data_IF_178671809172
#
_entry.id   IF_178671809172
#
_cell.length_a   1.000
_cell.length_b   1.000
_cell.length_c   1.000
_cell.angle_alpha   90.00
_cell.angle_beta   90.00
_cell.angle_gamma   90.00
#
_symmetry.space_group_name_H-M   'P 1'
#
loop_
_entity.id
_entity.type
_entity.pdbx_description
1 polymer ?
#
# COMPACT_ATOMS: atom_id res chain seq x y z
N UNK A 1 15.45 15.25 -28.30
CA UNK A 1 15.85 16.26 -27.61
C UNK A 1 16.13 15.58 -26.53
N UNK A 2 17.75 15.72 -25.52
CA UNK A 2 17.90 15.16 -24.47
C UNK A 2 16.89 15.55 -23.48
N UNK A 3 16.26 15.09 -22.31
CA UNK A 3 14.85 15.08 -21.77
C UNK A 3 15.67 15.61 -20.07
N UNK A 4 14.81 16.95 -20.04
CA UNK A 4 15.14 17.04 -18.42
C UNK A 4 16.14 16.41 -17.75
N UNK A 5 16.38 16.21 -16.89
CA UNK A 5 16.73 15.27 -15.76
C UNK A 5 16.02 16.31 -14.38
N UNK A 6 14.65 15.66 -13.85
CA UNK A 6 14.39 16.21 -12.68
C UNK A 6 15.26 15.45 -11.39
N UNK A 7 15.77 16.23 -10.68
CA UNK A 7 15.89 15.43 -9.36
C UNK A 7 15.35 15.84 -8.22
N UNK A 8 15.01 15.11 -6.86
CA UNK A 8 14.12 15.56 -5.83
C UNK A 8 14.59 14.94 -4.47
N UNK A 9 15.39 15.29 -3.40
CA UNK A 9 15.23 14.68 -2.28
C UNK A 9 14.54 15.21 -1.26
N UNK A 10 14.15 14.18 -0.67
CA UNK A 10 12.91 14.66 0.41
C UNK A 10 13.02 13.86 1.59
N UNK A 11 13.18 14.87 2.62
CA UNK A 11 12.96 14.54 4.16
C UNK A 11 12.07 14.58 4.73
N UNK A 12 11.46 13.58 5.74
CA UNK A 12 10.50 13.81 6.71
C UNK A 12 10.92 13.28 8.22
N UNK A 13 10.39 13.78 9.29
CA UNK A 13 10.29 13.29 10.29
C UNK A 13 9.01 13.24 10.57
N UNK A 14 8.13 12.29 11.37
CA UNK A 14 7.44 12.34 12.31
C UNK A 14 7.50 11.16 13.68
N UNK A 15 6.43 11.64 14.57
CA UNK A 15 6.18 10.67 16.22
C UNK A 15 4.64 10.20 15.81
N UNK A 16 5.08 8.83 16.21
CA UNK A 16 4.02 8.02 16.37
C UNK A 16 3.89 7.96 17.97
N UNK A 17 2.44 8.27 17.76
CA UNK A 17 2.93 7.85 19.60
C UNK A 17 1.57 6.77 19.44
N UNK A 18 1.76 5.99 20.43
CA UNK A 18 0.66 4.52 21.12
C UNK A 18 -0.97 5.02 21.29
N UNK A 19 -1.69 4.08 20.75
CA UNK A 19 -3.23 4.58 20.38
C UNK A 19 -3.30 4.13 21.86
N UNK A 20 -4.32 4.98 22.44
CA UNK A 20 -5.20 4.64 23.76
C UNK A 20 -5.37 3.33 23.90
N UNK A 21 -5.66 2.25 23.31
CA UNK A 21 -6.25 0.86 23.16
C UNK A 21 -4.37 0.01 23.64
N UNK A 22 -3.77 0.28 22.55
CA UNK A 22 -2.34 0.02 23.21
C UNK A 22 -1.46 0.86 24.50
N UNK A 23 -2.13 1.65 25.30
CA UNK A 23 -1.82 1.57 26.80
C UNK A 23 -2.74 1.41 27.52
N UNK A 24 -3.71 0.79 27.26
CA UNK A 24 -4.49 0.43 28.27
C UNK A 24 -4.88 -1.14 28.70
N UNK A 25 -4.25 -0.71 30.18
CA UNK A 25 -3.83 -2.28 30.54
C UNK A 25 -4.80 -3.45 30.95
N UNK A 26 -6.38 -2.89 30.73
CA UNK A 26 -7.56 -3.95 30.93
C UNK A 26 -7.04 -4.80 30.40
N UNK A 27 -7.30 -6.23 30.71
CA UNK A 27 -7.43 -7.31 29.70
C UNK A 27 -8.55 -7.72 28.81
N UNK A 28 -8.31 -8.08 27.62
CA UNK A 28 -9.44 -8.55 26.80
C UNK A 28 -9.97 -9.86 26.75
N UNK A 29 -10.68 -10.50 26.77
CA UNK A 29 -10.59 -11.93 26.67
C UNK A 29 -11.58 -12.21 25.18
N UNK A 30 -10.59 -12.70 24.25
CA UNK A 30 -11.07 -13.22 22.78
C UNK A 30 -11.87 -14.85 22.90
N UNK A 31 -11.09 -15.28 23.63
CA UNK A 31 -11.41 -16.75 24.31
C UNK A 31 -10.35 -17.19 24.84
N UNK A 32 -10.77 -18.22 25.72
CA UNK A 32 -10.13 -18.84 26.56
C UNK A 32 -8.36 -18.86 26.36
N UNK A 33 -7.67 -19.16 25.27
CA UNK A 33 -6.18 -19.64 25.25
C UNK A 33 -5.48 -17.61 24.86
N UNK A 34 -6.48 -16.65 24.46
CA UNK A 34 -5.99 -15.81 23.60
C UNK A 34 -6.55 -14.19 24.26
N UNK A 35 -5.80 -13.89 24.70
CA UNK A 35 -5.80 -12.12 25.39
C UNK A 35 -5.59 -11.22 24.89
N UNK A 36 -5.68 -10.11 25.34
CA UNK A 36 -5.61 -8.70 24.89
C UNK A 36 -4.97 -8.02 25.85
N UNK A 37 -4.05 -7.39 25.91
CA UNK A 37 -3.61 -5.86 26.87
C UNK A 37 -2.78 -5.06 26.26
N UNK A 38 -3.18 -4.05 26.85
CA UNK A 38 -2.64 -2.96 26.45
C UNK A 38 -0.61 -2.98 27.42
N UNK A 39 -0.22 -1.98 26.64
CA UNK A 39 1.37 -1.74 27.65
C UNK A 39 1.79 -0.60 28.06
N UNK A 40 1.56 -0.22 29.33
CA UNK A 40 1.54 1.26 29.62
C UNK A 40 2.93 1.85 29.45
N UNK A 41 3.44 1.33 29.00
CA UNK A 41 5.54 1.21 29.30
C UNK A 41 5.76 1.55 27.69
N UNK A 42 4.84 1.71 26.95
CA UNK A 42 5.08 1.72 25.98
C UNK A 42 5.26 3.46 25.21
N UNK A 43 6.62 3.47 24.40
CA UNK A 43 6.90 4.77 23.85
C UNK A 43 6.52 5.20 22.32
N UNK A 44 6.48 6.64 22.32
CA UNK A 44 6.02 6.58 21.04
C UNK A 44 7.51 6.24 20.21
N UNK A 45 7.15 5.83 18.74
CA UNK A 45 8.40 6.07 17.86
C UNK A 45 8.39 7.02 17.09
N UNK A 46 9.65 7.44 16.45
CA UNK A 46 10.19 8.10 15.70
C UNK A 46 10.26 7.45 14.28
N UNK A 47 9.40 8.28 13.32
CA UNK A 47 10.24 7.84 12.74
C UNK A 47 10.57 8.60 11.30
N UNK A 48 11.77 8.19 10.27
CA UNK A 48 12.45 9.34 9.59
C UNK A 48 12.72 8.86 8.41
N UNK A 49 12.15 9.31 7.23
CA UNK A 49 11.71 9.14 6.16
C UNK A 49 12.26 10.01 4.61
N UNK A 50 13.95 9.16 4.07
CA UNK A 50 14.35 10.06 3.18
C UNK A 50 14.13 9.32 1.91
N UNK A 51 13.96 9.79 0.85
CA UNK A 51 13.54 9.89 -0.58
C UNK A 51 14.15 10.79 -1.87
N UNK A 52 14.80 9.85 -2.06
CA UNK A 52 15.51 10.11 -3.77
C UNK A 52 14.40 9.69 -5.08
N UNK A 53 14.17 10.81 -5.62
CA UNK A 53 13.66 10.83 -6.70
C UNK A 53 14.05 11.45 -8.39
N UNK A 54 14.11 10.55 -8.96
CA UNK A 54 14.86 11.16 -10.91
C UNK A 54 14.38 10.43 -11.48
N UNK A 55 13.38 11.68 -12.32
CA UNK A 55 12.48 11.26 -13.43
C UNK A 55 13.30 11.84 -14.39
N UNK A 56 13.77 11.06 -15.82
CA UNK A 56 13.85 10.87 -16.72
C UNK A 56 13.12 10.91 -17.95
N UNK A 57 12.91 11.57 -18.82
CA UNK A 57 11.96 11.26 -19.85
C UNK A 57 10.80 10.59 -19.63
N UNK A 58 10.74 9.20 -19.76
CA UNK A 58 10.05 7.88 -19.58
C UNK A 58 9.92 6.94 -18.45
N UNK A 59 11.51 7.53 -17.48
CA UNK A 59 11.50 6.52 -16.51
C UNK A 59 11.27 7.25 -15.33
N UNK A 60 11.27 6.89 -14.07
CA UNK A 60 10.76 7.38 -12.92
C UNK A 60 11.93 6.69 -12.03
N UNK A 61 12.61 6.76 -11.31
CA UNK A 61 13.38 5.87 -10.62
C UNK A 61 13.34 6.50 -8.83
N UNK A 62 13.19 6.14 -7.61
CA UNK A 62 12.94 5.99 -6.41
C UNK A 62 13.92 5.42 -5.72
N UNK A 63 14.79 6.10 -4.51
CA UNK A 63 15.54 5.41 -3.72
C UNK A 63 14.61 5.86 -2.13
N UNK A 64 14.20 4.53 -1.43
CA UNK A 64 13.45 5.22 0.10
C UNK A 64 14.42 4.48 0.88
N UNK A 65 14.22 4.72 2.17
CA UNK A 65 14.99 4.86 3.43
C UNK A 65 14.41 5.21 4.48
N UNK A 66 14.11 4.39 5.19
CA UNK A 66 13.21 4.52 6.36
C UNK A 66 13.80 4.28 7.50
N UNK A 67 14.00 5.06 8.67
CA UNK A 67 14.56 3.95 9.64
C UNK A 67 13.33 4.54 10.74
N UNK A 68 13.24 3.73 11.78
CA UNK A 68 12.20 4.18 12.95
C UNK A 68 12.53 3.31 14.24
N UNK A 69 12.66 4.91 14.97
CA UNK A 69 13.38 4.44 16.44
C UNK A 69 12.13 4.46 17.08
N UNK A 70 12.54 3.09 18.51
CA UNK A 70 11.41 2.86 19.34
C UNK A 70 10.25 2.22 18.23
N UNK A 71 10.72 1.32 17.54
CA UNK A 71 9.56 0.78 16.77
C UNK A 71 8.85 -0.01 17.62
N UNK A 72 7.34 0.37 17.66
CA UNK A 72 5.94 -0.78 18.08
C UNK A 72 5.77 -2.00 17.23
N UNK A 73 5.93 -2.82 17.83
CA UNK A 73 5.37 -3.94 17.56
C UNK A 73 4.83 -5.05 18.41
N UNK A 74 3.93 -5.84 17.70
CA UNK A 74 3.07 -6.78 18.14
C UNK A 74 4.19 -7.57 19.44
N UNK A 75 3.92 -8.37 20.28
CA UNK A 75 4.46 -9.40 21.63
C UNK A 75 3.33 -9.98 21.54
N UNK A 76 3.78 -11.52 21.73
CA UNK A 76 3.17 -12.74 23.06
C UNK A 76 3.61 -13.15 24.12
N UNK A 77 3.47 -12.99 25.51
CA UNK A 77 3.47 -13.50 26.75
C UNK A 77 2.90 -14.34 26.80
N UNK A 78 3.06 -15.52 27.60
CA UNK A 78 2.63 -16.66 27.87
C UNK A 78 1.90 -16.31 29.58
N UNK A 79 0.41 -16.87 29.54
CA UNK A 79 -0.21 -16.56 31.17
C UNK A 79 0.37 -17.49 32.12
N UNK A 80 0.81 -16.76 33.18
CA UNK A 80 1.07 -17.50 34.35
C UNK A 80 0.03 -19.10 34.68
N UNK A 81 0.47 -19.60 34.93
CA UNK A 81 -0.79 -20.42 35.46
C UNK A 81 -1.72 -21.09 34.45
N UNK A 82 -1.24 -20.84 32.79
CA UNK A 82 -2.60 -21.18 32.13
C UNK A 82 -1.89 -21.89 30.79
N UNK A 83 -1.61 -23.03 30.78
CA UNK A 83 -0.63 -23.49 30.05
C UNK A 83 -1.60 -23.51 28.53
N UNK A 84 -0.92 -23.04 27.45
CA UNK A 84 -1.62 -23.01 26.49
C UNK A 84 -2.25 -21.62 25.93
N UNK A 85 -2.38 -20.93 27.28
CA UNK A 85 -2.80 -19.53 26.82
C UNK A 85 -2.11 -18.33 26.92
N UNK A 86 -2.00 -17.50 25.95
CA UNK A 86 -1.26 -16.39 25.38
C UNK A 86 -1.94 -15.03 25.65
N UNK A 87 -1.33 -13.91 26.14
CA UNK A 87 -1.20 -12.68 26.08
C UNK A 87 -1.26 -11.86 24.94
N UNK A 88 -1.74 -11.38 24.10
CA UNK A 88 -1.24 -10.26 23.02
C UNK A 88 -1.02 -8.80 23.05
N UNK A 89 0.58 -8.42 23.15
CA UNK A 89 0.17 -6.58 23.64
C UNK A 89 1.50 -6.33 22.50
N UNK A 90 1.33 -4.52 23.40
CA UNK A 90 2.98 -4.00 22.18
C UNK A 90 3.70 -4.08 22.64
N UNK A 91 5.34 -3.95 22.45
CA UNK A 91 6.46 -3.63 23.14
C UNK A 91 7.49 -2.81 21.96
N UNK A 92 8.26 -1.89 22.33
CA UNK A 92 8.78 -1.13 21.42
C UNK A 92 10.21 -2.06 21.29
N UNK A 93 10.50 -2.13 20.08
CA UNK A 93 11.95 -2.54 19.80
C UNK A 93 12.85 -1.71 19.65
N UNK A 94 14.12 -1.73 19.17
CA UNK A 94 15.39 -0.53 19.48
C UNK A 94 14.94 -0.02 18.02
N UNK A 95 15.00 -0.41 16.75
CA UNK A 95 14.79 0.00 15.68
C UNK A 95 13.97 -0.55 14.83
N UNK A 96 14.05 -0.28 13.12
CA UNK A 96 13.77 -0.80 12.65
C UNK A 96 13.95 0.05 11.03
N UNK A 97 14.53 -0.40 9.98
CA UNK A 97 15.03 -0.13 9.14
C UNK A 97 14.78 -0.52 7.81
N UNK A 98 14.10 0.19 6.86
CA UNK A 98 14.17 -0.41 5.58
C UNK A 98 15.07 0.41 4.19
N UNK A 99 15.59 -0.01 3.12
CA UNK A 99 16.42 0.26 2.02
C UNK A 99 15.26 -0.03 0.93
N UNK A 100 14.31 0.83 0.18
CA UNK A 100 13.62 0.41 -1.19
C UNK A 100 14.07 1.19 -2.03
N UNK A 101 14.17 0.42 -3.44
CA UNK A 101 14.39 0.67 -4.75
C UNK A 101 13.32 0.87 -5.69
N UNK A 102 12.71 1.54 -6.17
CA UNK A 102 11.46 1.43 -7.26
C UNK A 102 11.78 2.18 -8.53
N UNK A 103 11.66 1.53 -10.05
CA UNK A 103 11.76 2.27 -10.98
C UNK A 103 10.29 2.11 -11.77
N UNK A 104 9.81 3.05 -12.32
CA UNK A 104 8.57 2.93 -13.20
C UNK A 104 8.39 3.60 -14.69
N UNK A 105 8.07 2.72 -15.73
CA UNK A 105 8.32 3.16 -17.17
C UNK A 105 7.45 3.19 -17.44
N UNK A 106 7.00 4.45 -18.46
CA UNK A 106 5.71 4.76 -18.64
C UNK A 106 6.01 5.14 -19.82
N UNK A 107 6.12 4.82 -20.98
CA UNK A 107 6.67 5.21 -22.64
C UNK A 107 4.60 5.47 -22.94
N UNK A 108 4.79 6.30 -24.55
CA UNK A 108 3.29 6.66 -25.22
C UNK A 108 3.85 6.65 -26.72
N UNK A 109 3.03 4.92 -26.91
CA UNK A 109 3.36 4.48 -28.65
C UNK A 109 1.95 4.45 -28.86
N UNK A 110 1.44 6.03 -29.37
CA UNK A 110 -0.12 6.26 -30.08
C UNK A 110 -1.09 6.18 -28.88
N UNK A 111 -2.17 5.38 -29.61
CA UNK A 111 -2.71 4.69 -28.95
C UNK A 111 -2.65 3.67 -27.19
N UNK A 112 -1.81 3.40 -27.11
CA UNK A 112 -1.16 2.58 -26.27
C UNK A 112 -0.53 2.90 -25.38
N UNK A 113 -0.44 2.93 -23.97
CA UNK A 113 -0.11 3.34 -22.67
C UNK A 113 0.81 2.54 -21.78
N UNK A 114 1.51 2.06 -21.89
CA UNK A 114 1.72 0.91 -20.97
C UNK A 114 2.67 1.61 -19.30
N UNK A 115 2.50 0.78 -18.55
CA UNK A 115 3.19 1.19 -17.39
C UNK A 115 3.55 0.10 -16.44
N UNK A 116 5.30 -0.18 -16.67
CA UNK A 116 5.70 -1.04 -15.81
C UNK A 116 6.06 0.00 -14.31
N UNK A 117 6.12 -1.10 -13.19
CA UNK A 117 6.43 -0.84 -12.13
C UNK A 117 7.29 -1.57 -11.29
N UNK A 118 8.35 -2.04 -11.33
CA UNK A 118 9.46 -2.75 -10.40
C UNK A 118 9.69 -2.14 -8.89
N UNK A 119 9.64 -2.81 -8.30
CA UNK A 119 10.56 -2.48 -6.93
C UNK A 119 10.95 -3.51 -5.79
N UNK A 120 11.79 -3.26 -5.17
CA UNK A 120 12.54 -3.64 -4.20
C UNK A 120 12.94 -3.37 -2.69
N UNK A 121 12.28 -3.93 -1.90
CA UNK A 121 12.64 -3.71 -0.45
C UNK A 121 13.10 -4.59 0.45
N UNK A 122 14.19 -3.98 1.15
CA UNK A 122 14.96 -4.85 1.83
C UNK A 122 14.74 -4.51 3.47
N UNK A 123 14.06 -4.95 4.37
CA UNK A 123 13.77 -4.58 5.59
C UNK A 123 15.41 -5.13 6.38
N UNK A 124 15.73 -4.66 7.38
CA UNK A 124 16.11 -4.84 8.60
C UNK A 124 16.25 -4.61 10.08
N UNK A 125 15.68 -6.21 10.30
CA UNK A 125 14.40 -5.95 11.47
C UNK A 125 15.00 -7.28 12.10
N UNK A 126 15.25 -7.29 13.21
CA UNK A 126 15.40 -8.89 14.15
C UNK A 126 15.30 -8.67 15.43
N UNK A 127 14.53 -9.07 16.42
CA UNK A 127 14.24 -9.58 17.46
C UNK A 127 14.77 -10.34 18.48
N UNK A 128 15.26 -9.92 19.65
CA UNK A 128 15.71 -11.39 20.73
C UNK A 128 14.49 -12.06 21.34
N UNK A 129 14.09 -13.48 21.53
CA UNK A 129 13.49 -13.72 22.30
C UNK A 129 14.10 -15.19 22.92
N UNK A 130 14.40 -15.22 24.46
CA UNK A 130 15.05 -15.93 25.03
C UNK A 130 16.30 -16.58 24.50
N UNK A 131 17.15 -15.83 24.31
CA UNK A 131 18.58 -15.85 23.50
C UNK A 131 18.39 -16.19 22.03
N UNK A 132 17.27 -16.72 21.45
CA UNK A 132 17.02 -16.68 20.17
C UNK A 132 17.11 -15.02 19.20
N UNK A 133 17.54 -15.21 18.14
CA UNK A 133 17.27 -14.67 17.08
C UNK A 133 16.39 -14.64 16.03
N UNK A 134 15.47 -13.78 15.88
CA UNK A 134 13.83 -13.97 15.23
C UNK A 134 14.37 -12.72 14.02
N UNK A 135 15.18 -13.51 12.80
CA UNK A 135 15.27 -12.50 11.56
C UNK A 135 13.79 -11.92 10.65
N UNK A 136 13.82 -11.00 10.58
CA UNK A 136 12.71 -10.41 9.75
C UNK A 136 13.52 -9.43 8.25
N UNK A 137 14.54 -10.06 8.15
CA UNK A 137 15.29 -9.52 7.27
C UNK A 137 15.22 -10.05 5.73
N UNK A 138 14.40 -10.85 5.20
CA UNK A 138 13.55 -11.16 3.85
C UNK A 138 13.32 -10.38 2.91
N UNK A 139 13.95 -9.67 1.75
CA UNK A 139 13.56 -9.42 1.09
C UNK A 139 12.48 -9.30 0.37
N UNK A 140 11.24 -8.17 -0.37
CA UNK A 140 10.11 -8.25 -0.86
C UNK A 140 10.15 -7.67 -2.01
N UNK A 141 9.66 -8.18 -2.90
CA UNK A 141 9.42 -7.17 -4.40
C UNK A 141 8.08 -6.93 -4.54
N UNK A 142 7.83 -5.86 -5.80
CA UNK A 142 6.62 -5.72 -6.09
C UNK A 142 6.71 -5.65 -7.87
N UNK A 143 6.06 -6.19 -8.84
CA UNK A 143 6.19 -6.20 -9.99
C UNK A 143 4.26 -5.93 -10.09
N UNK A 144 4.47 -4.42 -11.28
CA UNK A 144 3.24 -4.27 -11.99
C UNK A 144 3.04 -3.53 -13.31
N UNK A 145 2.42 -4.55 -13.92
CA UNK A 145 2.34 -4.21 -15.40
C UNK A 145 0.74 -3.53 -15.70
N UNK A 146 0.96 -2.71 -16.11
CA UNK A 146 -0.35 -1.71 -16.78
C UNK A 146 -0.46 -0.98 -18.20
N UNK A 147 -1.71 -1.85 -18.65
CA UNK A 147 -1.94 -1.58 -20.22
C UNK A 147 -3.11 -1.09 -20.48
N UNK A 148 -2.84 0.52 -20.93
CA UNK A 148 -4.00 1.29 -21.30
C UNK A 148 -3.94 1.66 -22.66
N UNK A 149 -4.90 0.71 -23.41
CA UNK A 149 -5.15 0.89 -25.13
C UNK A 149 -6.45 2.52 -25.32
N UNK A 150 -6.08 3.14 -25.80
CA UNK A 150 -7.42 4.14 -26.30
C UNK A 150 -7.50 4.59 -27.59
N UNK A 151 -8.75 3.45 -28.22
CA UNK A 151 -8.58 3.42 -29.57
C UNK A 151 -9.53 4.43 -30.09
N UNK A 152 -10.05 4.35 -31.34
CA UNK A 152 -10.67 5.17 -32.21
C UNK A 152 -12.42 4.78 -31.83
N UNK A 153 -13.18 6.06 -32.17
CA UNK A 153 -14.70 5.57 -31.45
C UNK A 153 -14.51 5.62 -30.07
N UNK A 154 -13.71 5.84 -29.41
CA UNK A 154 -14.59 5.59 -27.69
C UNK A 154 -14.15 4.98 -27.34
N UNK A 155 -13.36 3.74 -27.86
CA UNK A 155 -12.80 2.37 -27.35
C UNK A 155 -12.06 2.81 -26.29
N UNK A 156 -11.74 1.84 -25.04
CA UNK A 156 -10.69 2.05 -23.85
C UNK A 156 -10.57 0.25 -23.27
N UNK A 157 -9.70 -0.04 -23.70
CA UNK A 157 -9.26 -1.10 -23.08
C UNK A 157 -8.30 -1.29 -21.89
N UNK A 158 -8.39 -1.68 -20.86
CA UNK A 158 -7.38 -1.91 -19.81
C UNK A 158 -6.91 -3.12 -19.37
N UNK A 159 -5.51 -3.48 -19.23
CA UNK A 159 -5.35 -4.99 -18.62
C UNK A 159 -4.05 -4.35 -17.78
N UNK A 160 -4.40 -5.34 -16.27
CA UNK A 160 -4.02 -4.41 -15.19
C UNK A 160 -2.86 -5.81 -14.55
N UNK A 161 -1.50 -6.47 -14.53
CA UNK A 161 -1.06 -7.48 -13.96
C UNK A 161 -0.10 -6.82 -12.82
N UNK A 162 -0.88 -7.53 -11.68
CA UNK A 162 0.28 -7.33 -10.27
C UNK A 162 0.90 -8.36 -9.62
N UNK A 163 1.91 -8.54 -9.31
CA UNK A 163 2.35 -9.66 -8.05
C UNK A 163 3.29 -8.77 -7.55
N UNK A 164 2.91 -9.51 -6.19
CA UNK A 164 3.80 -8.89 -4.88
C UNK A 164 4.54 -10.08 -5.09
N UNK A 165 5.43 -10.11 -4.56
CA UNK A 165 6.67 -11.41 -4.58
C UNK A 165 6.92 -11.44 -2.63
N UNK A 166 7.17 -12.59 -2.32
CA UNK A 166 7.38 -13.28 -1.00
C UNK A 166 8.07 -12.43 -0.34
N UNK A 167 8.13 -12.35 1.08
CA UNK A 167 9.33 -11.44 1.96
C UNK A 167 8.48 -11.22 3.45
N UNK A 168 9.41 -10.29 4.14
CA UNK A 168 8.97 -9.73 5.03
C UNK A 168 8.37 -8.15 5.19
N UNK A 169 7.48 -8.37 5.42
CA UNK A 169 6.37 -6.99 5.91
C UNK A 169 6.32 -6.58 7.67
N UNK A 170 7.60 -6.19 8.20
CA UNK A 170 8.16 -6.05 9.57
C UNK A 170 7.82 -7.63 9.86
N UNK A 171 7.28 -7.98 10.62
CA UNK A 171 7.17 -9.34 11.76
C UNK A 171 6.16 -10.38 10.78
N UNK A 172 5.25 -9.87 9.44
CA UNK A 172 4.70 -10.67 9.13
C UNK A 172 6.10 -11.33 7.20
N UNK A 173 6.19 -12.76 7.27
CA UNK A 173 6.43 -13.21 5.67
C UNK A 173 4.89 -13.54 5.06
N UNK A 174 5.27 -12.32 4.48
CA UNK A 174 4.15 -12.48 3.61
C UNK A 174 4.27 -12.81 2.27
N UNK A 175 3.35 -14.39 1.78
CA UNK A 175 3.52 -15.13 0.61
C UNK A 175 3.12 -14.33 -1.01
N UNK A 176 3.80 -14.43 -1.50
CA UNK A 176 3.37 -13.54 -3.24
C UNK A 176 2.13 -14.25 -3.37
N UNK A 177 1.65 -12.88 -3.71
CA UNK A 177 0.29 -13.44 -4.67
C UNK A 177 0.48 -12.34 -5.84
N UNK A 178 -0.41 -12.51 -6.65
CA UNK A 178 -0.43 -11.91 -8.11
C UNK A 178 -2.25 -11.78 -8.11
N UNK A 179 -2.39 -10.72 -8.92
CA UNK A 179 -4.02 -10.06 -9.55
C UNK A 179 -3.67 -10.22 -10.89
N UNK A 180 -4.95 -10.36 -11.75
CA UNK A 180 -5.08 -10.05 -13.12
C UNK A 180 -6.61 -9.59 -13.55
N UNK A 181 -6.62 -8.29 -13.59
CA UNK A 181 -7.44 -7.68 -14.07
C UNK A 181 -7.95 -6.74 -15.75
N UNK A 182 -9.13 -6.61 -15.91
CA UNK A 182 -9.66 -6.35 -17.36
C UNK A 182 -10.42 -5.88 -17.45
N UNK A 183 -10.51 -4.70 -18.75
CA UNK A 183 -11.53 -3.59 -18.37
C UNK A 183 -11.43 -3.12 -20.08
N UNK A 184 -13.34 -3.31 -20.78
CA UNK A 184 -13.33 -2.34 -21.49
C UNK A 184 -14.77 -1.98 -21.31
N UNK A 185 -14.04 -0.97 -22.13
CA UNK A 185 -15.26 0.36 -21.90
C UNK A 185 -15.55 1.20 -23.43
N UNK A 186 -17.00 1.35 -23.13
CA UNK A 186 -17.04 1.93 -24.92
C UNK A 186 -17.65 3.34 -24.41
N UNK A 187 -17.95 4.42 -24.47
CA UNK A 187 -18.14 5.60 -24.72
C UNK A 187 -19.45 5.97 -25.90
N UNK A 188 -20.61 6.48 -26.31
CA UNK A 188 -22.04 6.49 -27.13
C UNK A 188 -22.55 7.49 -26.82
N UNK A 189 -23.67 7.90 -27.94
CA UNK A 189 -23.98 9.41 -27.52
C UNK A 189 -23.10 10.84 -27.49
N UNK A 190 -22.01 10.79 -28.19
CA UNK A 190 -21.66 11.59 -27.98
C UNK A 190 -20.94 11.84 -26.55
N UNK A 191 -20.21 10.92 -25.68
CA UNK A 191 -19.73 10.76 -24.97
C UNK A 191 -20.79 10.42 -23.17
N UNK A 192 -22.50 11.39 -23.84
CA UNK A 192 -23.36 10.86 -22.81
C UNK A 192 -23.64 9.42 -22.34
N UNK A 193 -23.13 7.99 -22.79
CA UNK A 193 -23.58 7.01 -22.86
C UNK A 193 -22.26 6.40 -22.25
N UNK A 194 -21.54 5.77 -21.30
CA UNK A 194 -20.58 4.53 -20.85
C UNK A 194 -20.91 3.15 -20.53
N UNK A 195 -20.83 2.46 -21.39
CA UNK A 195 -20.85 1.07 -20.67
C UNK A 195 -19.20 -0.06 -20.69
N UNK A 196 -19.22 -0.40 -19.25
CA UNK A 196 -18.02 -0.86 -19.28
C UNK A 196 -17.96 -2.21 -18.26
N UNK A 197 -17.35 -3.15 -18.79
CA UNK A 197 -17.10 -4.60 -18.29
C UNK A 197 -15.59 -4.81 -17.70
N UNK A 198 -16.22 -4.92 -16.63
CA UNK A 198 -14.62 -5.46 -15.58
C UNK A 198 -14.47 -6.92 -15.22
N UNK A 199 -13.29 -7.59 -15.50
CA UNK A 199 -13.32 -8.58 -14.95
C UNK A 199 -12.27 -8.26 -13.87
N UNK A 200 -12.49 -8.95 -12.27
CA UNK A 200 -11.20 -8.43 -11.23
C UNK A 200 -10.91 -9.56 -11.12
N UNK A 201 -9.66 -9.78 -10.51
CA UNK A 201 -8.83 -10.92 -10.25
C UNK A 201 -8.94 -12.59 -10.89
N UNK A 202 -9.07 -11.94 -12.47
CA UNK A 202 -9.75 -13.20 -13.50
C UNK A 202 -8.68 -14.74 -12.72
N UNK A 203 -7.85 -14.60 -12.45
CA UNK A 203 -7.08 -16.11 -12.08
C UNK A 203 -7.20 -16.46 -10.61
N UNK A 204 -8.57 -15.88 -9.77
CA UNK A 204 -8.32 -15.98 -8.13
C UNK A 204 -7.11 -15.83 -8.05
N UNK A 205 -6.23 -15.09 -8.13
CA UNK A 205 -4.87 -15.69 -7.72
C UNK A 205 -4.32 -14.44 -6.69
N UNK A 206 -5.05 -13.27 -6.11
CA UNK A 206 -5.28 -12.24 -5.20
C UNK A 206 -5.75 -12.68 -3.67
N UNK A 207 -4.60 -14.11 -3.30
CA UNK A 207 -5.19 -14.78 -1.93
C UNK A 207 -4.13 -14.48 -0.98
N UNK A 208 -4.01 -13.34 -0.20
CA UNK A 208 -2.95 -12.93 0.81
C UNK A 208 -2.61 -14.50 1.84
N UNK A 209 -1.62 -14.81 1.68
CA UNK A 209 -1.39 -15.61 2.88
C UNK A 209 0.08 -15.10 3.59
N UNK A 210 -0.57 -15.25 4.84
CA UNK A 210 0.70 -14.49 5.84
C UNK A 210 1.09 -15.41 6.46
N UNK A 211 2.73 -15.86 7.31
CA UNK A 211 2.57 -16.13 8.46
C UNK A 211 3.42 -15.04 9.52
N UNK A 212 3.24 -15.18 10.46
CA UNK A 212 3.14 -14.04 11.60
C UNK A 212 3.99 -15.01 12.88
N UNK A 213 5.31 -14.46 12.79
CA UNK A 213 6.24 -15.46 13.97
C UNK A 213 6.17 -14.32 15.26
N UNK A 214 6.07 -14.84 16.19
CA UNK A 214 6.49 -13.37 17.31
C UNK A 214 6.44 -15.21 18.79
N UNK A 215 7.54 -14.18 19.16
CA UNK A 215 8.28 -15.36 19.98
C UNK A 215 8.39 -16.75 19.90
N UNK A 216 7.28 -17.91 20.76
CA UNK A 216 7.32 -18.94 20.77
C UNK A 216 5.64 -18.86 19.99
N UNK A 217 4.94 -18.32 19.11
CA UNK A 217 3.86 -18.49 18.14
C UNK A 217 4.56 -18.13 16.75
N UNK A 218 3.50 -18.99 16.12
CA UNK A 218 3.64 -19.15 14.76
C UNK A 218 1.97 -18.70 14.61
N UNK A 219 1.35 -17.87 13.97
CA UNK A 219 0.06 -17.86 13.65
C UNK A 219 -0.01 -18.03 12.17
N UNK A 220 -0.37 -18.52 11.57
CA UNK A 220 -0.86 -18.91 9.67
C UNK A 220 -2.26 -17.62 9.76
N UNK A 221 -2.45 -16.54 9.03
CA UNK A 221 -3.43 -16.53 8.40
C UNK A 221 -3.47 -16.25 6.47
N UNK A 222 -4.93 -16.73 6.28
CA UNK A 222 -5.22 -17.35 4.92
C UNK A 222 -6.21 -16.24 4.82
N UNK A 223 -6.29 -14.88 3.72
CA UNK A 223 -7.49 -14.42 3.56
C UNK A 223 -7.97 -14.69 2.53
N UNK A 224 -8.63 -15.30 2.03
CA UNK A 224 -9.55 -15.07 1.24
C UNK A 224 -10.51 -13.62 0.56
N UNK A 225 -9.84 -12.91 0.17
CA UNK A 225 -10.58 -11.93 -0.50
C UNK A 225 -11.36 -12.31 -1.41
N UNK A 226 -12.96 -12.35 -1.85
CA UNK A 226 -13.39 -13.28 -2.91
C UNK A 226 -13.68 -11.88 -3.71
N UNK A 227 -12.35 -11.43 -4.36
CA UNK A 227 -11.85 -10.50 -5.37
C UNK A 227 -12.33 -10.90 -6.91
N UNK A 228 -12.28 -12.20 -7.20
CA UNK A 228 -12.61 -12.36 -8.30
C UNK A 228 -14.26 -11.98 -9.01
N UNK A 229 -14.38 -10.95 -9.73
CA UNK A 229 -15.68 -10.61 -10.10
C UNK A 229 -15.52 -10.18 -11.62
N UNK A 230 -17.19 -10.60 -12.15
CA UNK A 230 -17.42 -9.59 -13.47
C UNK A 230 -18.28 -8.79 -13.13
N UNK A 231 -18.23 -7.22 -13.51
CA UNK A 231 -18.98 -6.34 -13.21
C UNK A 231 -19.11 -5.59 -14.66
N UNK A 232 -20.41 -5.63 -14.56
CA UNK A 232 -20.96 -4.30 -15.77
C UNK A 232 -21.63 -3.42 -15.75
N UNK A 233 -21.18 -2.21 -16.13
CA UNK A 233 -22.21 -0.74 -15.90
C UNK A 233 -22.24 0.34 -16.83
N UNK A 234 -23.17 0.40 -16.27
CA UNK A 234 -23.70 1.69 -17.52
C UNK A 234 -24.27 2.91 -16.84
N UNK A 235 -23.47 4.06 -17.33
CA UNK A 235 -23.73 5.56 -16.61
C UNK A 235 -24.03 5.98 -17.87
N UNK A 236 -25.65 6.79 -17.64
CA UNK A 236 -25.90 7.81 -18.84
C UNK A 236 -25.72 9.35 -17.99
N UNK A 237 -25.14 10.45 -18.42
CA UNK A 237 -25.14 11.68 -17.99
C UNK A 237 -25.94 12.69 -18.83
N UNK A 238 -27.59 12.58 -18.19
CA UNK A 238 -28.46 13.45 -18.37
C UNK A 238 -28.29 14.71 -19.03
N UNK A 239 -27.43 15.81 -17.83
CA UNK A 239 -26.83 17.05 -18.21
C UNK A 239 -25.99 17.13 -18.00
N UNK A 240 -25.07 17.20 -19.41
CA UNK A 240 -23.45 18.19 -19.25
C UNK A 240 -23.78 19.99 -18.75
N UNK A 241 -24.42 20.06 -17.51
CA UNK A 241 -24.32 21.83 -17.23
C UNK A 241 -22.63 21.89 -17.62
N UNK A 242 -22.78 22.59 -18.81
CA UNK A 242 -21.79 23.89 -19.08
C UNK A 242 -21.62 24.72 -17.94
N UNK A 243 -20.89 25.21 -17.00
CA UNK A 243 -20.71 25.80 -16.43
C UNK A 243 -20.34 27.39 -17.09
N UNK A 244 -21.57 27.71 -17.14
CA UNK A 244 -22.01 29.05 -17.80
C UNK A 244 -21.22 30.16 -16.59
N UNK A 245 -21.01 29.89 -15.53
CA UNK A 245 -20.61 30.94 -14.94
C UNK A 245 -19.16 31.07 -14.41
N UNK A 246 -18.75 31.85 -15.44
CA UNK A 246 -17.95 32.63 -15.36
C UNK A 246 -18.44 33.60 -14.33
N UNK A 247 -17.50 32.99 -13.40
CA UNK A 247 -18.39 34.34 -12.23
C UNK A 247 -17.42 35.09 -12.06
N UNK A 248 -17.61 36.76 -12.42
CA UNK A 248 -17.41 38.02 -12.07
C UNK A 248 -16.95 38.06 -10.46
N UNK A 249 -16.10 37.33 -9.82
CA UNK A 249 -15.99 37.88 -8.49
C UNK A 249 -16.75 39.01 -8.28
N UNK A 250 -16.69 39.06 -7.01
CA UNK A 250 -17.61 40.44 -6.65
C UNK A 250 -16.69 41.66 -6.14
N UNK A 251 -15.35 41.13 -6.04
CA UNK A 251 -14.30 42.36 -5.97
C UNK A 251 -13.62 42.52 -7.43
N UNK A 252 -14.23 42.46 -8.34
CA UNK A 252 -13.48 42.41 -9.53
C UNK A 252 -13.84 44.31 -10.04
N UNK A 253 -15.01 44.50 -9.52
CA UNK A 253 -15.82 46.07 -9.65
C UNK A 253 -15.25 47.12 -8.83
N UNK A 254 -14.71 46.44 -7.67
CA UNK A 254 -14.10 47.29 -6.46
C UNK A 254 -12.34 47.47 -6.88
N UNK A 255 -11.69 46.27 -7.66
CA UNK A 255 -9.95 46.44 -8.04
C UNK A 255 -10.23 47.57 -8.86
N UNK A 256 -11.22 47.94 -9.88
CA UNK A 256 -11.28 48.85 -11.25
C UNK A 256 -11.99 50.19 -10.61
N UNK A 257 -11.74 50.40 -9.46
CA UNK A 257 -12.18 51.79 -8.96
C UNK A 257 -10.72 52.49 -8.34
N UNK A 258 -9.51 52.05 -8.11
CA UNK A 258 -8.55 52.68 -7.90
C UNK A 258 -7.65 53.02 -9.07
#
# INVERSE_FOLDING_TARGET
MFGRVGMNLDFSSRVNRPSFRQLNNSVSYNNQYHYEQGNIYLKPQYVYDTELSVNYSIFDFKLDYQYIKDYIHPTVVAVSGKPGTVTWMSTNAKDFQQLGAQCVVSPVFGCWRPTLTVGVYKPYFTLSYNGEQLDYNHPYGLFAFQNVVALRNDWLFRCDFFWNIKGHHGIYEQNGYSSFNMMVQKQLLKKKLTITLKAEDLFDSSKLNDVKRVNFVVQNRKVNNFNRCIIASISYNFNSFKDKYKGSGSAEDEINRF
#
